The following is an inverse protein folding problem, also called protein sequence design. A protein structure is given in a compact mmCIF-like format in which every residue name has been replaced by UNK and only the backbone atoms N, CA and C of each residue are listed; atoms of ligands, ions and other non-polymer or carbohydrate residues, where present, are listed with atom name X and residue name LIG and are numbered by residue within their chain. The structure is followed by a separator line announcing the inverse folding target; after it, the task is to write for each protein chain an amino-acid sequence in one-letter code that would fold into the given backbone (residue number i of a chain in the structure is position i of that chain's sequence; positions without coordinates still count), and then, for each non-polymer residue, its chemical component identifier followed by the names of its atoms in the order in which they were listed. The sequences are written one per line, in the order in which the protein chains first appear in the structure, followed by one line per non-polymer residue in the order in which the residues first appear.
data_IF_717653101569
#
_entry.id   IF_717653101569
#
_cell.length_a   1.000
_cell.length_b   1.000
_cell.length_c   1.000
_cell.angle_alpha   90.00
_cell.angle_beta   90.00
_cell.angle_gamma   90.00
#
_symmetry.space_group_name_H-M   'P 1'
#
loop_
_entity.id
_entity.type
_entity.pdbx_description
1 polymer ?
#
# COMPACT_ATOMS: atom_id res chain seq x y z
N UNK A 1 2.14 -0.76 5.01
CA UNK A 1 2.47 -0.96 4.15
C UNK A 1 2.91 0.65 3.39
N UNK A 2 1.35 0.93 2.98
CA UNK A 2 0.90 1.94 2.59
C UNK A 2 1.26 3.37 3.07
N UNK A 3 0.90 3.35 4.28
CA UNK A 3 1.64 4.53 5.01
C UNK A 3 2.79 4.69 5.41
N UNK A 4 3.97 3.59 5.23
CA UNK A 4 5.05 3.32 4.86
C UNK A 4 5.52 3.87 3.97
N UNK A 5 5.24 3.57 3.11
CA UNK A 5 5.05 3.93 1.80
C UNK A 5 5.15 5.43 1.01
N UNK A 6 4.09 6.08 1.73
CA UNK A 6 3.85 7.12 2.20
C UNK A 6 4.78 8.50 2.49
N UNK A 7 5.37 7.48 3.26
CA UNK A 7 6.60 8.68 4.52
C UNK A 7 8.05 8.63 3.41
N UNK A 8 7.81 7.40 2.92
CA UNK A 8 8.97 7.42 2.03
C UNK A 8 9.17 8.13 0.59
N UNK A 9 7.70 8.25 0.33
CA UNK A 9 7.72 9.64 -1.10
C UNK A 9 7.94 10.42 -0.59
N UNK A 10 7.57 10.68 0.53
CA UNK A 10 7.77 12.45 1.17
C UNK A 10 9.37 12.20 1.51
N UNK A 11 9.61 11.61 1.41
CA UNK A 11 11.77 11.75 1.97
C UNK A 11 12.17 11.80 0.12
N UNK A 12 11.47 11.38 -0.78
CA UNK A 12 11.59 11.51 -1.96
C UNK A 12 11.56 12.85 -2.36
N UNK A 13 10.32 13.47 -2.48
CA UNK A 13 10.25 14.57 -2.43
C UNK A 13 11.11 16.36 -1.84
N UNK A 14 11.13 15.37 -0.50
CA UNK A 14 12.26 16.27 0.71
C UNK A 14 13.42 16.55 -0.39
N UNK A 15 13.85 15.43 -1.10
CA UNK A 15 14.96 15.01 -1.77
C UNK A 15 16.30 14.74 -0.97
N UNK A 16 15.51 14.05 0.08
CA UNK A 16 16.51 12.98 0.82
C UNK A 16 17.29 12.13 0.24
N UNK A 17 16.31 11.69 -0.93
CA UNK A 17 16.94 10.34 -2.09
C UNK A 17 15.87 10.22 -3.32
N UNK A 18 16.11 9.24 -4.07
CA UNK A 18 15.40 9.40 -5.41
C UNK A 18 14.98 8.01 -5.39
N UNK A 19 14.00 7.67 -6.47
CA UNK A 19 13.22 6.49 -6.12
C UNK A 19 14.30 5.39 -7.37
N UNK A 20 15.20 6.14 -7.96
CA UNK A 20 16.39 5.71 -8.79
C UNK A 20 17.44 4.93 -7.82
N UNK A 21 17.50 5.67 -6.46
CA UNK A 21 18.73 5.45 -5.83
C UNK A 21 18.86 3.80 -5.43
N UNK A 22 20.47 3.66 -6.03
CA UNK A 22 20.48 2.07 -5.76
C UNK A 22 20.28 1.54 -4.22
N UNK A 23 19.04 0.43 -3.61
CA UNK A 23 19.42 -0.06 -2.40
C UNK A 23 19.34 -1.40 -2.75
N UNK A 24 19.86 -2.21 -1.65
CA UNK A 24 20.06 -3.50 -1.35
C UNK A 24 20.99 -4.26 -2.35
N UNK A 25 20.50 -5.65 -3.19
CA UNK A 25 20.86 -5.90 -4.57
C UNK A 25 21.49 -5.61 -5.62
N UNK A 26 22.55 -5.63 -6.09
CA UNK A 26 22.67 -4.90 -7.38
C UNK A 26 21.97 -4.78 -8.47
N UNK A 27 21.44 -3.90 -9.03
CA UNK A 27 20.26 -3.42 -10.25
C UNK A 27 19.16 -2.80 -9.46
N UNK A 28 18.89 -3.15 -8.06
CA UNK A 28 17.84 -3.01 -7.11
C UNK A 28 17.70 -1.47 -6.81
N UNK A 29 16.93 -0.46 -7.07
CA UNK A 29 16.59 0.82 -6.58
C UNK A 29 15.16 1.10 -5.49
N UNK A 30 15.09 2.13 -4.68
CA UNK A 30 14.21 2.22 -4.08
C UNK A 30 12.54 1.94 -4.78
N UNK A 31 12.40 2.44 -5.89
CA UNK A 31 11.18 2.27 -6.77
C UNK A 31 11.40 0.53 -6.84
N UNK A 32 12.10 -0.36 -7.22
CA UNK A 32 11.82 -1.54 -7.21
C UNK A 32 11.47 -2.38 -5.79
N UNK A 33 11.87 -1.87 -4.63
CA UNK A 33 11.57 -1.97 -3.31
C UNK A 33 10.21 -1.93 -3.33
N UNK A 34 9.60 -0.54 -3.04
CA UNK A 34 8.33 0.06 -3.29
C UNK A 34 7.55 -0.65 -4.12
N UNK A 35 7.60 -1.07 -5.17
CA UNK A 35 6.87 -1.94 -6.03
C UNK A 35 6.74 -3.50 -6.07
N UNK A 36 7.11 -4.04 -4.91
CA UNK A 36 7.90 -5.32 -4.95
C UNK A 36 8.28 -6.16 -6.01
N UNK A 37 8.97 -5.48 -6.94
CA UNK A 37 10.20 -5.88 -7.76
C UNK A 37 11.31 -6.29 -7.49
N UNK A 38 11.92 -6.18 -6.68
CA UNK A 38 13.57 -6.02 -5.95
C UNK A 38 14.10 -7.70 -6.08
N UNK A 39 12.97 -8.43 -6.06
CA UNK A 39 13.83 -9.87 -6.01
C UNK A 39 14.01 -10.42 -4.41
N UNK A 40 13.00 -9.81 -3.59
CA UNK A 40 13.86 -10.30 -2.25
C UNK A 40 12.57 -11.07 -1.85
N UNK A 41 12.50 -12.17 -0.78
CA UNK A 41 11.26 -12.64 -0.24
C UNK A 41 10.76 -12.44 0.62
N UNK A 42 9.39 -12.59 0.80
CA UNK A 42 8.87 -12.23 2.16
C UNK A 42 9.50 -11.73 3.10
N UNK A 43 10.10 -13.01 3.58
CA UNK A 43 11.13 -12.63 4.83
C UNK A 43 12.62 -13.10 4.52
N UNK A 44 13.65 -12.25 4.96
CA UNK A 44 14.83 -13.00 4.75
C UNK A 44 15.84 -11.85 4.05
N UNK A 45 16.81 -11.93 4.45
CA UNK A 45 18.08 -10.82 3.67
C UNK A 45 18.53 -10.75 2.53
N UNK A 46 18.28 -12.60 1.48
CA UNK A 46 18.86 -12.61 0.68
C UNK A 46 17.77 -12.78 -0.70
N UNK A 47 18.17 -12.13 -1.17
CA UNK A 47 17.18 -11.97 -2.84
C UNK A 47 17.10 -13.44 -3.32
N UNK A 48 16.24 -13.78 -3.87
CA UNK A 48 15.50 -15.04 -4.33
C UNK A 48 15.38 -15.03 -6.02
N UNK A 49 15.07 -13.70 -6.10
CA UNK A 49 15.55 -13.53 -8.25
C UNK A 49 16.36 -12.14 -8.58
N UNK A 50 16.89 -12.08 -9.12
CA UNK A 50 17.07 -10.41 -9.51
C UNK A 50 15.84 -9.56 -9.81
N UNK A 51 15.82 -7.99 -9.79
CA UNK A 51 15.65 -7.30 -10.27
C UNK A 51 14.64 -7.28 -11.19
N UNK A 52 13.30 -6.95 -11.26
CA UNK A 52 11.93 -7.08 -12.57
C UNK A 52 12.04 -8.35 -13.10
N UNK A 53 12.36 -9.53 -12.54
CA UNK A 53 12.12 -10.76 -13.13
C UNK A 53 10.43 -11.20 -12.80
N UNK A 54 10.14 -10.87 -11.69
CA UNK A 54 8.58 -11.41 -11.33
C UNK A 54 8.46 -9.89 -9.77
N UNK A 55 6.80 -9.94 -9.60
CA UNK A 55 6.65 -9.54 -8.33
C UNK A 55 6.67 -10.75 -7.08
N UNK A 56 7.18 -10.07 -6.71
CA UNK A 56 7.53 -10.69 -4.68
C UNK A 56 6.62 -9.92 -3.85
N UNK A 57 5.92 -9.94 -3.47
CA UNK A 57 5.37 -9.40 -1.95
C UNK A 57 6.59 -9.72 -0.75
N UNK A 58 7.00 -8.87 -0.67
CA UNK A 58 8.14 -8.69 0.48
C UNK A 58 7.81 -7.79 1.75
N UNK A 59 7.91 -8.12 3.06
CA UNK A 59 8.44 -7.55 4.06
C UNK A 59 9.94 -7.00 3.77
N UNK A 60 10.62 -7.62 4.00
CA UNK A 60 12.19 -6.83 3.72
C UNK A 60 12.49 -6.12 2.78
N UNK A 61 11.49 -6.13 1.35
CA UNK A 61 11.65 -4.94 0.32
C UNK A 61 11.56 -3.25 1.04
N UNK A 62 9.95 -3.93 2.05
CA UNK A 62 10.13 -2.32 2.71
C UNK A 62 10.76 -1.81 3.74
N UNK A 63 11.11 -3.02 4.72
CA UNK A 63 12.69 -2.63 5.66
C UNK A 63 13.63 -1.95 5.21
N UNK A 64 14.22 -2.52 3.98
CA UNK A 64 15.58 -1.66 2.93
C UNK A 64 14.84 -0.57 2.66
N UNK A 65 14.01 -0.37 2.21
CA UNK A 65 13.28 1.25 1.87
C UNK A 65 13.38 2.03 2.89
N UNK A 66 13.02 1.79 4.24
CA UNK A 66 13.00 2.34 5.31
C UNK A 66 14.10 2.92 5.84
N UNK A 67 15.06 1.42 5.91
CA UNK A 67 16.44 1.83 6.00
C UNK A 67 17.27 2.48 5.54
N UNK A 68 16.96 2.87 4.04
CA UNK A 68 17.60 4.13 3.13
C UNK A 68 17.31 5.07 3.44
N UNK A 69 15.37 5.33 4.01
CA UNK A 69 15.57 6.54 4.36
C UNK A 69 15.80 6.94 5.27
N UNK A 70 15.96 6.46 6.28
CA UNK A 70 16.43 6.55 7.52
C UNK A 70 18.12 6.96 8.04
N UNK A 71 18.81 6.40 6.79
CA UNK A 71 20.22 6.58 6.27
C UNK A 71 20.70 7.98 5.80
N UNK A 72 19.70 8.40 4.38
CA UNK A 72 19.61 9.57 3.65
C UNK A 72 19.30 10.80 4.51
N UNK A 73 18.31 10.26 5.75
CA UNK A 73 17.39 11.64 6.32
C UNK A 73 18.74 11.52 7.88
N UNK A 74 19.35 10.64 7.73
CA UNK A 74 20.00 11.28 9.22
C UNK A 74 19.26 11.04 10.43
N UNK A 75 18.28 10.41 9.77
CA UNK A 75 16.72 10.47 11.23
C UNK A 75 16.33 9.19 11.20
N UNK A 76 15.92 8.72 12.78
CA UNK A 76 14.99 7.68 13.13
C UNK A 76 13.45 7.41 12.66
N UNK A 77 13.77 6.41 11.38
CA UNK A 77 12.46 6.54 10.18
C UNK A 77 10.78 6.15 11.44
N UNK A 78 10.90 5.88 12.91
CA UNK A 78 9.64 6.15 13.48
C UNK A 78 9.13 7.17 13.26
N UNK A 79 10.31 8.33 13.80
CA UNK A 79 10.31 9.48 14.59
C UNK A 79 9.71 10.38 12.72
N UNK A 80 10.52 9.93 11.85
CA UNK A 80 10.61 10.55 10.64
C UNK A 80 8.63 10.33 10.40
N UNK A 81 8.31 9.22 10.35
CA UNK A 81 7.08 8.52 10.02
C UNK A 81 5.74 9.38 10.77
N UNK A 82 6.54 9.84 12.21
CA UNK A 82 5.73 10.57 13.14
C UNK A 82 5.69 11.78 12.06
N UNK A 83 6.52 12.47 12.09
CA UNK A 83 6.43 13.89 11.82
C UNK A 83 6.15 14.48 10.32
N UNK A 84 6.50 13.13 9.51
CA UNK A 84 6.07 13.28 7.98
C UNK A 84 4.60 13.13 7.89
N UNK A 85 4.03 12.02 8.47
CA UNK A 85 2.49 11.59 8.15
C UNK A 85 1.84 11.85 9.32
N UNK A 86 1.87 11.66 10.60
CA UNK A 86 0.93 11.48 11.64
C UNK A 86 0.49 12.52 12.41
N UNK A 87 1.78 13.44 12.51
CA UNK A 87 1.22 14.93 13.06
C UNK A 87 0.45 15.61 12.20
N UNK A 88 0.77 15.96 10.85
CA UNK A 88 0.51 16.60 9.71
C UNK A 88 -1.27 16.25 9.62
N UNK A 89 -1.45 15.37 9.67
CA UNK A 89 -2.52 14.39 9.08
C UNK A 89 -3.58 14.52 10.78
N UNK A 90 -2.73 14.07 11.10
CA UNK A 90 -3.67 14.75 13.03
C UNK A 90 -4.23 12.66 13.21
N UNK A 91 -3.37 12.27 13.01
CA UNK A 91 -3.87 10.99 12.72
C UNK A 91 -3.05 10.57 14.80
N UNK A 92 -3.62 10.86 15.36
CA UNK A 92 -2.98 10.95 17.14
C UNK A 92 -3.36 9.78 17.63
N UNK A 93 -3.48 8.74 17.25
CA UNK A 93 -3.51 7.59 17.83
C UNK A 93 -2.98 6.49 17.04
N UNK A 94 -2.22 6.69 15.92
CA UNK A 94 -1.59 5.87 15.53
C UNK A 94 0.12 5.87 16.23
N UNK A 95 0.68 4.75 15.67
CA UNK A 95 2.12 4.72 16.20
C UNK A 95 2.65 3.56 15.55
N UNK A 96 4.30 3.27 15.09
CA UNK A 96 4.59 2.50 15.20
C UNK A 96 5.16 1.52 15.61
N UNK A 97 5.14 -0.05 16.04
CA UNK A 97 5.77 -1.13 16.61
C UNK A 97 6.43 -1.73 16.10
N UNK A 98 7.36 -1.80 16.29
CA UNK A 98 8.26 -2.95 15.40
C UNK A 98 8.85 -2.53 13.90
N UNK A 99 8.22 -3.76 13.20
CA UNK A 99 8.73 -3.75 11.30
C UNK A 99 7.60 -2.37 11.05
N UNK A 100 8.53 -1.40 10.27
CA UNK A 100 7.49 -0.75 9.03
C UNK A 100 7.17 -1.36 8.43
N UNK A 101 7.49 -2.66 8.18
CA UNK A 101 6.32 -3.15 6.99
C UNK A 101 5.25 -4.20 7.28
N UNK A 102 5.04 -3.94 8.60
CA UNK A 102 4.03 -4.72 9.25
C UNK A 102 3.20 -4.10 10.55
N UNK A 103 4.04 -3.18 11.63
CA UNK A 103 3.80 -2.75 12.44
C UNK A 103 2.93 -1.73 12.75
N UNK A 104 2.46 -0.94 12.13
CA UNK A 104 1.67 0.54 12.26
C UNK A 104 0.50 -0.43 12.74
N UNK A 105 -0.09 0.07 13.65
CA UNK A 105 -0.94 0.34 14.78
C UNK A 105 -2.04 1.61 14.79
N UNK A 106 -3.37 1.53 14.56
CA UNK A 106 -4.12 2.92 14.71
C UNK A 106 -5.41 2.19 14.70
N UNK A 107 -6.43 3.28 15.03
CA UNK A 107 -7.92 3.60 14.95
C UNK A 107 -8.18 3.52 13.65
N UNK A 108 -9.64 3.10 13.20
CA UNK A 108 -10.38 3.15 12.12
C UNK A 108 -10.53 4.49 11.50
N UNK A 109 -10.72 5.30 12.78
CA UNK A 109 -10.32 7.24 12.50
C UNK A 109 -9.69 7.56 11.76
N UNK A 110 -8.41 6.86 12.43
CA UNK A 110 -7.19 7.76 11.61
C UNK A 110 -6.93 6.79 10.29
N UNK A 111 -6.66 5.81 10.37
CA UNK A 111 -6.52 5.11 8.80
C UNK A 111 -8.07 5.89 8.02
N UNK A 112 -9.02 6.41 8.40
CA UNK A 112 -9.82 6.58 7.38
C UNK A 112 -9.11 8.03 7.34
N UNK A 113 -8.74 8.90 7.77
CA UNK A 113 -8.25 10.73 7.50
C UNK A 113 -6.82 9.89 6.40
N UNK A 114 -6.13 9.08 7.10
CA UNK A 114 -5.08 9.02 5.89
C UNK A 114 -5.68 8.16 4.34
N UNK A 115 -6.66 7.60 4.11
CA UNK A 115 -7.50 7.45 3.27
C UNK A 115 -8.08 8.70 2.54
N UNK A 116 -8.65 9.56 3.39
CA UNK A 116 -8.74 11.07 2.63
C UNK A 116 -7.61 11.71 2.07
N UNK A 117 -6.11 11.13 2.84
CA UNK A 117 -5.16 12.29 1.93
C UNK A 117 -4.70 11.19 0.92
N UNK A 118 -5.46 9.88 0.59
CA UNK A 118 -5.16 9.00 -0.63
C UNK A 118 -6.34 9.70 -1.90
N UNK A 119 -7.20 9.91 -1.30
CA UNK A 119 -8.24 10.61 -2.73
C UNK A 119 -7.68 12.05 -2.57
N UNK A 120 -7.56 12.58 -1.47
CA UNK A 120 -7.28 14.44 -1.93
C UNK A 120 -5.65 14.13 -1.56
N UNK A 121 -4.45 13.97 -1.59
CA UNK A 121 -3.05 14.26 -1.53
C UNK A 121 -2.70 15.63 -0.84
N UNK A 122 -2.46 15.98 0.00
CA UNK A 122 -1.93 17.00 0.29
C UNK A 122 -0.39 17.01 0.74
N UNK A 123 0.52 16.33 1.34
CA UNK A 123 1.44 15.84 1.97
C UNK A 123 2.75 15.54 0.65
N UNK A 124 2.22 15.02 -0.65
CA UNK A 124 2.67 15.03 -1.66
C UNK A 124 2.02 15.45 -2.85
N UNK A 125 2.94 16.14 -3.86
CA UNK A 125 2.54 16.53 -5.34
C UNK A 125 1.58 15.67 -5.81
N UNK A 126 0.99 16.33 -6.84
CA UNK A 126 -0.34 15.49 -7.45
C UNK A 126 0.60 14.60 -8.63
N UNK A 127 1.42 14.94 -8.84
CA UNK A 127 2.77 14.02 -9.91
C UNK A 127 3.13 12.76 -8.95
N UNK A 128 3.91 13.12 -7.71
CA UNK A 128 4.28 11.82 -6.99
C UNK A 128 3.09 11.26 -6.62
N UNK A 129 1.96 11.61 -6.38
CA UNK A 129 0.69 10.70 -5.89
C UNK A 129 0.44 9.66 -6.74
N UNK A 130 0.23 10.16 -8.17
CA UNK A 130 0.10 9.84 -9.04
C UNK A 130 1.32 8.62 -9.52
N UNK A 131 1.75 8.97 -9.68
CA UNK A 131 2.81 7.54 -9.71
C UNK A 131 3.10 6.64 -9.04
N UNK A 132 2.74 6.90 -7.80
CA UNK A 132 2.44 5.73 -6.51
C UNK A 132 1.29 4.88 -6.77
N UNK A 133 0.47 5.31 -7.36
CA UNK A 133 -1.00 4.58 -7.75
C UNK A 133 -1.11 4.17 -9.52
N UNK A 134 -0.21 4.68 -10.45
CA UNK A 134 0.35 3.69 -11.17
C UNK A 134 1.09 2.44 -11.30
N UNK A 135 0.28 1.49 -11.99
CA UNK A 135 1.54 0.66 -12.23
C UNK A 135 2.97 0.04 -12.53
N UNK A 136 3.62 0.21 -11.46
CA UNK A 136 5.01 0.13 -11.83
C UNK A 136 5.84 -1.20 -12.64
N UNK A 137 6.62 -1.61 -13.46
CA UNK A 137 7.02 -2.53 -13.96
C UNK A 137 5.77 -3.37 -14.24
N UNK A 138 4.66 -2.93 -15.45
CA UNK A 138 3.44 -3.51 -15.37
C UNK A 138 2.76 -4.95 -15.77
N UNK A 139 4.22 -5.51 -16.59
CA UNK A 139 4.21 -6.63 -17.54
C UNK A 139 4.98 -8.06 -16.43
N UNK A 140 4.82 -7.57 -15.03
CA UNK A 140 5.21 -8.67 -13.89
C UNK A 140 3.97 -9.20 -13.14
N UNK A 141 4.42 -10.69 -13.87
CA UNK A 141 3.55 -11.97 -12.90
C UNK A 141 3.60 -11.75 -11.89
N UNK A 142 3.01 -12.44 -10.62
CA UNK A 142 3.27 -12.55 -9.01
C UNK A 142 2.09 -13.32 -8.50
N UNK A 143 2.40 -13.04 -7.26
CA UNK A 143 1.23 -13.41 -6.46
C UNK A 143 1.02 -12.96 -5.35
N UNK A 144 -0.52 -12.11 -5.09
CA UNK A 144 -1.51 -11.80 -3.95
C UNK A 144 -1.22 -12.29 -3.15
N UNK A 145 -0.34 -12.97 -1.60
CA UNK A 145 -0.66 -14.00 -0.55
C UNK A 145 -2.50 -14.32 -0.54
N UNK A 146 -2.43 -15.36 0.12
CA UNK A 146 -3.89 -16.00 0.36
C UNK A 146 -5.30 -15.30 -0.95
N UNK A 147 -4.68 -14.91 -1.99
CA UNK A 147 -5.42 -14.40 -2.73
C UNK A 147 -5.38 -15.27 -4.35
N UNK A 148 -4.09 -15.32 -4.86
CA UNK A 148 -3.92 -16.27 -5.86
C UNK A 148 -2.48 -15.46 -6.69
N UNK A 149 -2.54 -16.37 -7.94
CA UNK A 149 -1.07 -15.73 -8.75
C UNK A 149 -2.26 -14.90 -10.12
N UNK A 150 -1.35 -14.34 -10.50
CA UNK A 150 -1.67 -13.46 -11.60
C UNK A 150 -0.63 -12.89 -12.80
N UNK A 151 -0.86 -12.55 -13.77
CA UNK A 151 -0.06 -12.82 -14.66
C UNK A 151 -0.85 -11.46 -15.63
N UNK A 152 -0.71 -10.19 -15.49
CA UNK A 152 0.15 -9.29 -14.74
C UNK A 152 -0.30 -9.12 -13.61
N UNK A 153 0.62 -9.11 -12.68
CA UNK A 153 0.13 -8.52 -11.12
C UNK A 153 0.45 -7.33 -10.54
N UNK A 154 -0.44 -6.18 -11.33
CA UNK A 154 -0.03 -4.92 -10.91
C UNK A 154 -0.20 -4.22 -9.39
N UNK A 155 1.29 -3.38 -9.79
CA UNK A 155 1.35 -3.20 -8.51
C UNK A 155 1.90 -1.47 -8.54
N UNK A 156 1.86 -0.43 -7.67
CA UNK A 156 1.77 0.77 -7.63
C UNK A 156 3.31 1.07 -6.50
N UNK A 157 3.33 2.14 -6.33
CA UNK A 157 4.46 1.86 -5.08
C UNK A 157 4.15 2.33 -3.63
N UNK A 158 3.90 0.45 -3.29
CA UNK A 158 3.71 0.55 -1.71
C UNK A 158 1.89 0.27 -1.82
N UNK A 159 1.62 0.14 -3.07
CA UNK A 159 0.15 -0.09 -2.79
C UNK A 159 0.09 -1.09 -4.11
N UNK A 160 -0.90 -2.25 -4.04
CA UNK A 160 -1.72 -3.45 -4.99
C UNK A 160 -2.66 -2.56 -5.72
N UNK A 161 -2.89 -2.36 -6.96
CA UNK A 161 -3.50 -2.16 -7.77
C UNK A 161 -4.12 -3.26 -8.53
N UNK A 162 -5.96 -3.35 -8.00
CA UNK A 162 -6.37 -4.82 -8.49
C UNK A 162 -6.65 -4.59 -10.03
N UNK A 163 -6.61 -4.03 -10.86
CA UNK A 163 -6.28 -4.44 -12.57
C UNK A 163 -7.54 -5.18 -12.98
N UNK A 164 -7.22 -6.39 -13.77
CA UNK A 164 -8.16 -7.13 -13.92
C UNK A 164 -8.10 -8.49 -13.22
N UNK A 165 -7.65 -8.46 -12.17
CA UNK A 165 -7.26 -9.66 -11.03
C UNK A 165 -9.02 -10.26 -10.73
N UNK A 166 -8.90 -11.19 -11.08
CA UNK A 166 -9.89 -12.10 -10.50
C UNK A 166 -9.65 -13.43 -10.30
N UNK A 167 -10.05 -13.55 -9.19
CA UNK A 167 -11.09 -13.35 -7.65
C UNK A 167 -10.20 -12.58 -7.30
N UNK A 168 -10.23 -11.38 -6.51
CA UNK A 168 -9.82 -10.21 -5.85
C UNK A 168 -10.39 -9.62 -4.32
N UNK A 169 -9.50 -9.55 -3.53
CA UNK A 169 -10.26 -9.32 -1.88
C UNK A 169 -10.87 -8.08 -2.02
N UNK A 170 -10.50 -7.10 -2.91
CA UNK A 170 -12.04 -6.04 -3.51
C UNK A 170 -12.99 -6.74 -4.08
N UNK A 171 -14.29 -5.75 -4.19
CA UNK A 171 -15.63 -6.03 -5.17
C UNK A 171 -15.37 -6.52 -6.35
N UNK A 172 -16.23 -6.92 -7.24
CA UNK A 172 -16.44 -6.78 -8.67
C UNK A 172 -16.90 -5.41 -9.37
N UNK A 173 -17.50 -4.43 -8.53
CA UNK A 173 -17.99 -3.26 -8.66
C UNK A 173 -16.87 -2.48 -8.58
N UNK A 174 -16.02 -2.66 -8.23
CA UNK A 174 -14.49 -2.22 -8.00
C UNK A 174 -13.98 -1.91 -9.36
N UNK A 175 -13.95 -0.84 -9.62
CA UNK A 175 -13.17 -0.31 -10.86
C UNK A 175 -11.40 -0.87 -11.26
N UNK A 176 -11.05 -1.12 -12.25
CA UNK A 176 -9.72 -2.09 -12.45
C UNK A 176 -8.81 -0.78 -11.89
N UNK A 177 -9.09 0.63 -11.90
CA UNK A 177 -8.08 1.29 -10.83
C UNK A 177 -8.35 1.46 -9.40
N UNK A 178 -8.85 0.74 -8.85
CA UNK A 178 -9.21 0.75 -7.29
C UNK A 178 -7.74 0.37 -7.00
N UNK A 179 -6.91 0.92 -6.02
CA UNK A 179 -5.89 0.50 -5.60
C UNK A 179 -5.91 0.20 -3.60
N UNK A 180 -5.17 -0.42 -3.32
CA UNK A 180 -5.08 -0.31 -1.58
C UNK A 180 -4.06 -1.99 -1.20
N UNK A 181 -4.03 -1.61 -0.24
CA UNK A 181 -3.77 -3.27 0.92
C UNK A 181 -4.87 -3.74 1.81
N UNK A 182 -4.27 -5.09 1.89
CA UNK A 182 -5.36 -5.98 3.15
C UNK A 182 -3.88 -6.50 3.86
N UNK A 183 -3.84 -6.47 5.26
CA UNK A 183 -2.72 -6.62 6.28
C UNK A 183 -3.21 -8.17 6.67
N UNK A 184 -2.11 -9.39 6.75
CA UNK A 184 -2.52 -10.45 7.92
C UNK A 184 -2.82 -10.32 9.59
N UNK A 185 -2.87 -9.07 10.19
CA UNK A 185 -3.70 -8.83 11.19
C UNK A 185 -5.32 -8.56 10.95
N UNK A 186 -5.85 -8.85 9.23
CA UNK A 186 -7.30 -8.98 8.83
C UNK A 186 -8.09 -7.62 8.41
N UNK A 187 -6.60 -7.03 8.40
CA UNK A 187 -7.33 -5.35 8.05
C UNK A 187 -6.98 -5.46 6.70
N UNK A 188 -8.03 -4.14 6.08
CA UNK A 188 -8.14 -3.85 4.93
C UNK A 188 -8.69 -2.09 4.35
N UNK A 189 -7.82 -1.28 3.25
CA UNK A 189 -7.93 -0.55 3.34
C UNK A 189 -7.75 -0.43 1.33
N UNK A 190 -9.12 0.38 0.60
CA UNK A 190 -9.03 0.38 -0.78
C UNK A 190 -9.57 2.27 -0.95
N UNK A 191 -9.18 2.71 -1.97
CA UNK A 191 -9.84 3.74 -2.76
C UNK A 191 -10.25 3.32 -4.49
N UNK A 192 -11.04 3.57 -4.89
CA UNK A 192 -11.47 4.09 -6.35
C UNK A 192 -11.69 4.77 -6.61
N UNK A 193 -10.94 5.56 -7.69
CA UNK A 193 -10.72 6.83 -7.90
C UNK A 193 -12.04 6.78 -9.19
N UNK A 194 -12.68 5.82 -9.96
CA UNK A 194 -13.58 5.44 -10.70
C UNK A 194 -15.21 5.69 -9.64
N UNK A 195 -15.34 5.26 -8.50
CA UNK A 195 -16.15 5.64 -7.99
C UNK A 195 -16.60 6.39 -7.20
N UNK A 196 -15.22 7.54 -6.71
CA UNK A 196 -14.79 8.75 -5.93
C UNK A 196 -15.23 8.39 -4.51
N UNK A 197 -14.64 7.00 -4.32
CA UNK A 197 -14.85 6.04 -2.78
C UNK A 197 -13.39 5.57 -2.20
N UNK A 198 -13.79 5.60 -0.71
CA UNK A 198 -12.46 4.54 -0.38
C UNK A 198 -13.29 3.85 0.86
N UNK A 199 -12.80 2.30 1.34
CA UNK A 199 -13.27 1.82 2.46
C UNK A 199 -11.70 1.53 3.17
N UNK A 200 -12.04 1.48 4.88
CA UNK A 200 -11.10 1.21 5.78
C UNK A 200 -12.20 -0.01 6.46
N UNK A 201 -11.54 -1.21 6.67
CA UNK A 201 -12.07 -1.60 7.68
C UNK A 201 -11.24 -2.62 8.44
N UNK A 202 -11.34 -3.08 9.63
CA UNK A 202 -10.39 -3.02 10.35
C UNK A 202 -11.38 -4.56 11.48
N UNK A 203 -10.46 -5.29 11.70
CA UNK A 203 -11.19 -7.13 12.58
C UNK A 203 -10.18 -6.84 13.60
N UNK A 204 -11.11 -8.08 14.48
CA UNK A 204 -9.62 -8.44 15.30
C UNK A 204 -9.50 -9.99 15.01
N UNK A 205 -9.41 -10.29 13.76
CA UNK A 205 -8.82 -11.25 13.60
C UNK A 205 -7.59 -11.63 12.15
N UNK A 206 -6.81 -12.38 13.01
CA UNK A 206 -5.77 -12.59 11.92
C UNK A 206 -6.38 -13.33 10.56
N UNK A 207 -5.84 -12.42 9.64
CA UNK A 207 -6.63 -12.87 8.26
C UNK A 207 -6.44 -14.91 7.58
N UNK A 208 -5.35 -15.17 7.84
CA UNK A 208 -5.16 -16.57 8.15
C UNK A 208 -6.35 -17.70 8.85
N UNK A 209 -6.53 -17.01 9.61
CA UNK A 209 -7.66 -17.67 10.78
C UNK A 209 -8.94 -17.87 10.08
N UNK A 210 -9.14 -16.56 8.71
CA UNK A 210 -10.30 -16.73 8.24
C UNK A 210 -10.48 -16.39 6.75
N UNK A 211 -9.03 -16.41 6.34
CA UNK A 211 -9.01 -16.28 4.53
C UNK A 211 -10.10 -17.05 3.73
N UNK A 212 -10.57 -17.79 3.84
CA UNK A 212 -11.48 -18.26 2.93
C UNK A 212 -12.81 -17.24 3.26
N UNK A 213 -13.33 -17.15 4.48
CA UNK A 213 -14.51 -15.81 4.60
C UNK A 213 -14.30 -15.15 4.40
N UNK A 214 -12.89 -14.16 4.87
CA UNK A 214 -12.47 -12.62 4.02
C UNK A 214 -12.62 -12.26 2.76
N UNK A 215 -12.10 -13.52 1.90
CA UNK A 215 -12.30 -13.65 0.36
C UNK A 215 -14.00 -13.61 -0.25
N UNK A 216 -14.53 -14.00 0.75
CA UNK A 216 -15.91 -13.88 0.01
C UNK A 216 -16.70 -12.72 0.61
N UNK A 217 -16.26 -12.01 2.36
CA UNK A 217 -16.99 -11.32 2.65
C UNK A 217 -16.36 -9.69 2.37
N UNK A 218 -15.27 -9.52 2.03
CA UNK A 218 -14.55 -8.49 1.48
C UNK A 218 -14.87 -8.02 0.13
N UNK A 219 -15.04 -8.95 -0.59
CA UNK A 219 -15.73 -8.67 -2.06
C UNK A 219 -17.08 -8.03 -1.79
N UNK A 220 -18.37 -8.92 -0.94
CA UNK A 220 -19.44 -8.67 -1.10
C UNK A 220 -19.76 -7.01 -0.22
N UNK A 221 -18.50 -6.70 0.83
CA UNK A 221 -18.76 -5.52 1.48
C UNK A 221 -18.44 -4.18 0.92
N UNK A 222 -17.33 -4.51 -0.16
CA UNK A 222 -16.62 -3.79 -1.17
C UNK A 222 -17.61 -3.27 -2.80
N UNK A 223 -18.79 -4.54 -2.82
CA UNK A 223 -19.44 -4.03 -3.47
C UNK A 223 -20.93 -3.33 -2.95
N UNK A 224 -21.37 -3.70 -1.98
CA UNK A 224 -21.92 -3.09 -1.16
C UNK A 224 -21.53 -1.24 -1.50
N UNK A 225 -20.37 -1.25 -0.74
CA UNK A 225 -20.28 0.26 -0.36
C UNK A 225 -20.49 0.93 -1.79
N UNK A 226 -19.80 0.38 -2.78
CA UNK A 226 -19.47 0.99 -4.45
C UNK A 226 -20.78 1.21 -4.59
N UNK A 227 -21.76 0.16 -4.62
CA UNK A 227 -23.60 0.09 -5.08
C UNK A 227 -24.16 0.97 -4.58
N UNK A 228 -23.87 1.37 -2.48
CA UNK A 228 -24.81 2.21 -1.92
C UNK A 228 -24.00 3.75 -2.16
N UNK A 229 -23.12 3.94 -2.66
CA UNK A 229 -22.71 5.52 -3.15
C UNK A 229 -22.73 5.67 -5.09
N UNK A 230 -23.29 4.40 -5.73
CA UNK A 230 -23.37 4.63 -7.11
C UNK A 230 -24.61 5.03 -6.96
N UNK A 231 -25.63 4.35 -6.40
CA UNK A 231 -27.49 4.56 -6.16
C UNK A 231 -27.47 6.32 -5.60
N UNK A 232 -26.57 6.58 -4.87
CA UNK A 232 -26.98 8.27 -4.33
C UNK A 232 -25.72 9.40 -5.17
N UNK A 233 -26.36 9.65 -5.88
CA UNK A 233 -24.93 10.74 -6.30
C UNK A 233 -25.27 11.94 -5.87
N UNK A 234 -26.02 12.19 -4.56
CA UNK A 234 -25.86 13.40 -4.19
C UNK A 234 -25.65 13.41 -2.98
N UNK A 235 -24.72 12.63 -2.32
CA UNK A 235 -24.12 12.56 -1.00
C UNK A 235 -22.37 12.73 -1.34
N UNK A 236 -22.29 14.18 -1.62
CA UNK A 236 -21.09 14.94 -1.33
C UNK A 236 -21.02 15.34 0.71
N UNK A 237 -20.47 14.65 1.45
CA UNK A 237 -19.96 15.60 2.42
C UNK A 237 -19.53 16.85 2.57
N UNK A 238 -20.00 17.89 2.80
CA UNK A 238 -19.93 19.42 3.05
C UNK A 238 -18.73 19.05 3.91
#
# INVERSE_FOLDING_TARGET
KPITAWAVLIAVEEGCLSLEDPVGQRGCTLRHLLAHAGGYPFEGTQPVSAPEQRRIYSNTGIELAVEAVAAACDFPFEQYLAEAVFQPLGMTSTELRGSPAHGIYGTVDDVSIFLGELQQPRLLSPTTAEDAFTPQYPDLAGIVPGVGRFDPCPWGLGFEIRGDKAPHWTGRANSPGTFGHFGGAGTMMWVDPAAGCGLVALTDRPFDDWSVEAMKRWPELSDAVVGELAGNPGANPS
#
